data_IF_307894911690
#
_entry.id   IF_307894911690
#
_cell.length_a   1.000
_cell.length_b   1.000
_cell.length_c   1.000
_cell.angle_alpha   90.00
_cell.angle_beta   90.00
_cell.angle_gamma   90.00
#
_symmetry.space_group_name_H-M   'P 1'
#
loop_
_entity.id
_entity.type
_entity.pdbx_description
1 polymer ?
#
# COMPACT_ATOMS: atom_id res chain seq x y z
N UNK A 1 40.25 -9.07 -36.74
CA UNK A 1 39.31 -8.19 -37.67
C UNK A 1 38.72 -7.05 -36.68
N UNK A 2 38.85 -7.02 -35.28
CA UNK A 2 38.90 -5.96 -34.03
C UNK A 2 40.10 -4.99 -34.18
N UNK A 3 40.91 -6.10 -34.36
CA UNK A 3 42.46 -5.37 -34.29
C UNK A 3 42.98 -4.15 -35.31
N UNK A 4 42.16 -4.41 -36.45
CA UNK A 4 42.41 -3.06 -37.32
C UNK A 4 42.16 -2.45 -37.89
N UNK A 5 40.89 -2.33 -36.84
CA UNK A 5 39.55 -1.41 -36.34
C UNK A 5 40.15 -0.11 -35.62
N UNK A 6 40.71 -0.68 -34.28
CA UNK A 6 41.69 0.19 -33.30
C UNK A 6 42.69 0.88 -34.06
N UNK A 7 43.27 0.09 -34.76
CA UNK A 7 44.66 0.78 -35.82
C UNK A 7 44.42 1.64 -36.63
N UNK A 8 43.06 1.73 -37.23
CA UNK A 8 43.05 2.69 -38.54
C UNK A 8 42.34 3.84 -37.58
N UNK A 9 41.56 3.91 -36.82
CA UNK A 9 41.44 5.12 -35.54
C UNK A 9 42.37 5.56 -34.80
N UNK A 10 43.45 5.04 -34.24
CA UNK A 10 44.33 5.46 -33.86
C UNK A 10 45.20 6.48 -35.21
N UNK A 11 45.19 5.93 -36.22
CA UNK A 11 45.78 6.64 -37.55
C UNK A 11 45.32 7.67 -38.14
N UNK A 12 43.50 7.71 -38.18
CA UNK A 12 42.85 9.14 -38.22
C UNK A 12 42.89 9.90 -37.51
N UNK A 13 43.01 9.74 -35.92
CA UNK A 13 43.09 10.56 -34.74
C UNK A 13 44.57 11.42 -34.90
N UNK A 14 45.63 10.59 -35.22
CA UNK A 14 46.72 11.31 -35.54
C UNK A 14 47.10 12.01 -36.93
N UNK A 15 46.12 11.54 -37.83
CA UNK A 15 46.47 12.65 -39.21
C UNK A 15 45.38 13.43 -39.14
N UNK A 16 44.11 13.90 -37.75
CA UNK A 16 43.52 14.88 -37.89
C UNK A 16 43.68 16.32 -38.34
N UNK A 17 42.85 16.95 -38.99
CA UNK A 17 43.72 18.30 -39.25
C UNK A 17 42.39 19.21 -38.48
N UNK A 18 43.65 19.66 -37.60
CA UNK A 18 42.85 20.76 -36.73
C UNK A 18 42.34 22.34 -37.17
N UNK A 19 42.91 22.28 -38.14
CA UNK A 19 41.71 23.12 -39.13
C UNK A 19 40.48 23.37 -38.95
N UNK A 20 40.07 21.73 -39.28
CA UNK A 20 38.49 21.70 -39.34
C UNK A 20 37.45 22.08 -38.40
N UNK A 21 38.65 22.15 -36.93
CA UNK A 21 38.07 22.47 -35.63
C UNK A 21 37.39 24.25 -35.69
N UNK A 22 36.55 24.49 -35.52
CA UNK A 22 35.61 25.77 -35.39
C UNK A 22 35.85 26.42 -33.98
N UNK A 23 36.47 27.34 -34.55
CA UNK A 23 36.83 28.48 -33.53
C UNK A 23 36.01 28.94 -32.34
N UNK A 24 35.93 28.66 -31.34
CA UNK A 24 34.85 29.22 -30.67
C UNK A 24 35.58 30.30 -29.44
N UNK A 25 34.97 31.45 -29.62
CA UNK A 25 35.81 32.51 -28.40
C UNK A 25 34.77 32.28 -27.46
N UNK A 26 35.54 32.21 -26.40
CA UNK A 26 34.79 32.32 -25.00
C UNK A 26 34.69 33.57 -24.25
N UNK A 27 33.35 33.94 -24.51
CA UNK A 27 32.96 34.94 -23.29
C UNK A 27 32.90 35.38 -22.15
N UNK A 28 33.74 35.96 -21.24
CA UNK A 28 33.64 35.91 -20.00
C UNK A 28 32.40 37.03 -19.42
N UNK A 29 31.63 36.27 -18.94
CA UNK A 29 30.26 36.81 -18.65
C UNK A 29 30.55 37.20 -16.59
N UNK A 30 30.76 38.70 -16.40
CA UNK A 30 31.01 39.00 -15.12
C UNK A 30 29.76 40.07 -14.80
N UNK A 31 28.37 39.15 -14.57
CA UNK A 31 27.51 40.06 -14.53
C UNK A 31 27.25 40.95 -12.43
N UNK A 32 27.44 42.09 -13.00
CA UNK A 32 26.99 42.90 -11.75
C UNK A 32 26.14 42.61 -10.60
N UNK A 33 26.65 42.65 -9.63
CA UNK A 33 25.22 42.79 -8.41
C UNK A 33 24.04 43.16 -8.93
N UNK A 34 22.96 42.60 -8.66
CA UNK A 34 21.26 42.74 -9.20
C UNK A 34 21.27 43.84 -7.50
N UNK A 35 20.21 44.83 -7.85
CA UNK A 35 19.45 45.83 -7.64
C UNK A 35 18.71 44.97 -5.88
N UNK A 36 18.36 43.91 -5.97
CA UNK A 36 17.92 42.85 -4.96
C UNK A 36 18.93 42.19 -4.34
N UNK A 37 20.08 41.43 -4.69
CA UNK A 37 21.24 41.72 -4.34
C UNK A 37 21.82 42.62 -3.44
N UNK A 38 21.91 43.78 -3.60
CA UNK A 38 22.19 45.11 -3.07
C UNK A 38 21.24 45.68 -2.15
N UNK A 39 19.93 45.27 -1.89
CA UNK A 39 18.87 45.54 -1.08
C UNK A 39 18.78 44.16 0.18
N UNK A 40 19.37 42.82 -0.28
CA UNK A 40 19.36 42.18 0.56
C UNK A 40 20.49 42.03 1.83
N UNK A 41 21.98 42.60 1.00
CA UNK A 41 22.70 42.74 1.78
C UNK A 41 23.31 44.03 2.55
N UNK A 42 22.23 45.17 2.30
CA UNK A 42 21.54 46.39 2.87
C UNK A 42 21.14 45.84 4.45
N UNK A 43 19.97 45.04 4.28
CA UNK A 43 19.11 44.51 5.37
C UNK A 43 20.02 43.64 6.20
N UNK A 44 21.00 42.50 5.55
CA UNK A 44 21.76 41.76 6.79
C UNK A 44 22.60 42.71 7.70
N UNK A 45 23.19 43.87 6.49
CA UNK A 45 24.29 44.49 7.13
C UNK A 45 23.50 45.20 8.41
N UNK A 46 21.84 46.10 8.04
CA UNK A 46 21.42 46.51 9.26
C UNK A 46 20.99 46.00 10.27
N UNK A 47 21.09 44.31 10.06
CA UNK A 47 20.61 43.37 11.27
C UNK A 47 21.91 43.41 12.29
N UNK A 48 22.93 43.55 11.58
CA UNK A 48 24.02 43.17 12.32
C UNK A 48 24.31 44.39 12.87
N UNK A 49 23.96 45.48 12.62
CA UNK A 49 24.65 46.91 13.30
C UNK A 49 23.43 46.89 14.90
N UNK A 50 22.18 46.34 14.36
CA UNK A 50 21.18 46.37 15.52
C UNK A 50 22.13 45.72 16.47
N UNK A 51 22.14 44.01 16.44
CA UNK A 51 22.70 43.39 17.66
C UNK A 51 24.15 43.79 17.73
N UNK A 52 24.74 44.47 17.03
CA UNK A 52 26.23 44.75 17.44
C UNK A 52 26.24 45.89 18.70
N UNK A 53 24.90 47.05 18.51
CA UNK A 53 24.60 47.46 19.26
C UNK A 53 23.80 47.78 19.82
N UNK A 54 23.25 46.57 20.31
CA UNK A 54 22.06 45.94 21.20
C UNK A 54 22.88 46.56 22.98
N UNK A 55 21.40 47.28 22.86
CA UNK A 55 21.28 47.61 24.72
C UNK A 55 20.81 46.44 25.82
N UNK A 56 21.50 45.71 26.12
CA UNK A 56 21.27 44.47 27.08
C UNK A 56 21.23 45.37 28.52
N UNK A 57 21.19 46.55 28.45
CA UNK A 57 20.33 46.79 29.66
C UNK A 57 19.00 47.36 29.54
N UNK A 58 18.46 47.07 28.36
CA UNK A 58 17.14 47.76 28.47
C UNK A 58 16.37 46.19 28.68
N UNK A 59 16.80 44.86 28.68
CA UNK A 59 16.40 43.89 29.28
C UNK A 59 15.65 43.42 30.75
N UNK A 60 14.26 43.43 30.85
CA UNK A 60 14.12 43.29 32.16
C UNK A 60 14.09 42.42 33.02
N UNK A 61 15.21 42.59 34.29
CA UNK A 61 15.67 41.21 34.89
C UNK A 61 14.73 40.10 35.35
N UNK A 62 14.25 39.34 34.68
CA UNK A 62 13.40 38.00 35.17
C UNK A 62 14.13 36.99 36.87
N UNK A 63 13.25 37.10 37.75
CA UNK A 63 13.42 36.35 38.88
C UNK A 63 13.31 34.90 38.57
N UNK A 64 14.38 33.82 38.98
CA UNK A 64 14.27 32.78 38.88
C UNK A 64 13.45 32.11 40.42
N UNK A 65 12.81 31.57 40.83
CA UNK A 65 11.82 30.66 41.69
C UNK A 65 12.50 29.33 41.66
N UNK A 66 13.83 29.08 42.49
CA UNK A 66 14.08 28.03 42.84
C UNK A 66 12.39 26.91 43.70
N UNK A 67 12.23 26.03 43.26
CA UNK A 67 11.01 25.29 43.77
C UNK A 67 11.88 24.34 45.32
N UNK A 68 11.98 24.79 46.17
CA UNK A 68 12.59 23.66 47.42
C UNK A 68 10.81 23.05 47.50
N UNK A 69 10.56 21.61 47.16
CA UNK A 69 9.42 20.83 47.32
C UNK A 69 10.12 19.79 48.31
N UNK A 70 9.35 19.97 49.85
CA UNK A 70 9.45 19.16 50.96
C UNK A 70 8.89 17.56 50.35
N UNK A 71 9.30 16.34 50.30
CA UNK A 71 8.78 14.81 50.12
C UNK A 71 7.60 14.94 50.50
N UNK A 72 6.81 14.56 49.52
CA UNK A 72 5.42 14.19 49.77
C UNK A 72 5.26 13.18 50.91
N UNK A 73 4.23 12.90 51.33
CA UNK A 73 4.02 11.91 52.39
C UNK A 73 3.84 10.17 51.40
N UNK A 74 4.21 10.25 50.53
CA UNK A 74 4.33 8.91 50.22
C UNK A 74 5.77 8.58 50.09
N UNK A 75 6.60 9.32 49.40
CA UNK A 75 7.94 9.43 49.59
C UNK A 75 8.57 8.69 50.93
N UNK A 76 7.82 9.91 52.22
CA UNK A 76 8.46 9.54 53.38
C UNK A 76 8.14 8.11 53.93
N UNK A 77 6.90 7.58 53.62
CA UNK A 77 6.36 6.39 53.99
C UNK A 77 6.88 5.27 53.04
N UNK A 78 7.44 5.30 51.84
CA UNK A 78 8.47 4.13 51.38
C UNK A 78 9.68 4.10 51.89
N UNK A 79 10.29 5.69 52.23
CA UNK A 79 11.70 5.79 52.85
C UNK A 79 11.53 5.07 54.33
N UNK A 80 10.56 5.18 54.94
CA UNK A 80 10.31 4.46 56.20
C UNK A 80 10.47 3.25 56.31
N UNK A 81 9.60 2.38 55.47
CA UNK A 81 9.43 1.06 54.66
C UNK A 81 10.74 0.49 54.33
N UNK A 82 11.58 1.37 53.54
CA UNK A 82 12.40 0.55 53.12
C UNK A 82 13.55 0.60 54.57
N UNK A 83 14.01 1.57 55.59
CA UNK A 83 14.60 1.65 56.70
C UNK A 83 14.30 0.81 57.56
N UNK A 84 13.13 0.03 57.63
CA UNK A 84 12.91 -0.91 58.60
C UNK A 84 13.11 -2.30 57.67
N UNK A 85 12.94 -2.37 56.81
CA UNK A 85 13.26 -3.29 56.00
C UNK A 85 15.08 -3.58 55.81
N UNK A 86 16.07 -2.87 55.86
CA UNK A 86 17.23 -2.57 56.06
C UNK A 86 17.71 -3.62 57.34
N UNK A 87 17.14 -2.88 58.21
CA UNK A 87 17.33 -3.13 59.35
C UNK A 87 16.85 -4.38 60.03
N UNK A 88 15.56 -4.91 59.64
CA UNK A 88 15.54 -5.88 59.74
C UNK A 88 16.27 -7.32 58.90
N UNK A 89 16.88 -6.95 57.88
CA UNK A 89 17.88 -7.84 56.94
C UNK A 89 19.30 -7.92 57.57
N UNK A 90 19.72 -6.69 58.54
CA UNK A 90 20.99 -6.01 58.84
C UNK A 90 21.05 -6.73 60.11
N UNK A 91 19.56 -7.21 61.36
CA UNK A 91 19.88 -7.96 62.39
C UNK A 91 19.33 -9.77 61.74
N UNK A 92 19.22 -9.70 60.78
CA UNK A 92 18.75 -11.33 60.79
C UNK A 92 20.10 -12.39 60.52
N UNK A 93 19.54 -13.29 61.64
CA UNK A 93 21.17 -13.95 62.19
C UNK A 93 20.65 -15.57 60.71
N UNK A 94 22.04 -15.30 60.56
CA UNK A 94 22.37 -16.74 59.08
C UNK A 94 21.76 -18.08 59.71
N UNK A 95 21.94 -18.30 60.64
CA UNK A 95 21.09 -19.85 61.75
C UNK A 95 19.87 -20.15 61.34
N UNK A 96 19.26 -18.82 61.49
CA UNK A 96 17.76 -19.12 60.85
C UNK A 96 17.29 -19.60 59.46
N UNK A 97 18.56 -19.10 58.54
CA UNK A 97 18.22 -19.54 57.41
C UNK A 97 18.55 -21.40 57.55
N UNK A 98 17.49 -21.64 56.54
CA UNK A 98 17.44 -23.69 56.39
C UNK A 98 18.46 -23.61 55.17
N UNK A 99 19.46 -24.83 55.35
CA UNK A 99 20.01 -25.51 54.66
C UNK A 99 19.48 -25.76 53.33
N UNK A 100 19.81 -24.92 51.92
CA UNK A 100 19.67 -25.26 50.88
C UNK A 100 20.52 -26.40 49.91
N UNK A 101 20.27 -27.57 49.68
CA UNK A 101 21.91 -28.19 48.75
C UNK A 101 21.21 -28.05 47.30
N UNK A 102 22.53 -26.74 47.24
CA UNK A 102 22.30 -26.57 45.33
C UNK A 102 22.77 -27.65 44.92
N UNK A 103 22.31 -28.44 43.88
CA UNK A 103 22.43 -29.18 42.90
C UNK A 103 22.50 -28.40 41.62
N UNK A 104 24.37 -28.18 41.14
CA UNK A 104 24.03 -27.93 40.14
C UNK A 104 24.14 -28.69 38.78
N UNK A 105 23.10 -28.85 37.79
CA UNK A 105 22.90 -29.22 37.29
C UNK A 105 24.27 -29.22 35.46
N UNK A 106 24.98 -29.90 35.76
CA UNK A 106 25.96 -29.64 34.66
C UNK A 106 25.61 -31.43 34.19
N UNK A 107 24.03 -31.35 33.44
CA UNK A 107 24.09 -32.64 32.57
C UNK A 107 25.20 -32.89 31.81
N UNK A 108 25.38 -33.68 31.36
CA UNK A 108 26.75 -34.24 30.27
C UNK A 108 25.26 -34.11 29.15
N UNK A 109 25.92 -33.93 27.48
CA UNK A 109 25.15 -34.15 26.32
C UNK A 109 24.39 -35.68 26.66
N UNK A 110 22.94 -35.99 26.32
CA UNK A 110 22.64 -37.24 26.02
C UNK A 110 23.27 -37.63 24.64
N UNK A 111 23.42 -38.94 24.20
CA UNK A 111 23.69 -39.93 22.89
C UNK A 111 23.20 -39.47 21.79
N UNK A 112 21.42 -38.90 22.12
CA UNK A 112 21.21 -38.01 20.64
C UNK A 112 21.59 -36.94 20.18
N UNK A 113 22.31 -35.98 21.21
CA UNK A 113 22.70 -34.70 21.22
C UNK A 113 24.14 -35.04 20.04
N UNK A 114 24.91 -35.74 21.23
CA UNK A 114 25.91 -36.34 20.58
C UNK A 114 26.52 -37.09 19.03
N UNK A 115 24.93 -37.89 18.65
CA UNK A 115 24.71 -38.09 17.36
C UNK A 115 24.65 -37.02 15.76
N UNK A 116 23.72 -36.53 16.92
CA UNK A 116 23.11 -35.24 15.95
C UNK A 116 24.72 -34.25 15.72
N UNK A 117 25.05 -33.67 16.72
CA UNK A 117 26.20 -33.09 15.99
C UNK A 117 27.14 -33.71 15.54
N UNK A 118 28.00 -35.20 15.74
CA UNK A 118 28.71 -35.79 14.05
C UNK A 118 27.91 -35.71 13.06
N UNK A 119 26.54 -36.42 12.63
CA UNK A 119 26.03 -36.24 11.52
C UNK A 119 26.45 -34.59 11.21
N UNK A 120 25.78 -33.46 11.73
CA UNK A 120 26.50 -32.11 11.70
C UNK A 120 27.63 -31.87 10.56
N UNK A 121 28.83 -32.36 12.25
CA UNK A 121 30.49 -32.20 11.25
C UNK A 121 30.45 -32.90 10.27
N UNK A 122 29.96 -34.31 9.96
CA UNK A 122 30.16 -35.08 8.82
C UNK A 122 29.52 -34.30 7.91
N UNK A 123 28.48 -33.92 7.53
CA UNK A 123 27.63 -33.08 6.06
C UNK A 123 28.71 -31.78 5.98
N UNK A 124 29.08 -31.37 7.13
CA UNK A 124 29.84 -30.27 6.75
C UNK A 124 31.15 -30.62 6.16
N UNK A 125 31.93 -31.17 6.64
CA UNK A 125 32.83 -31.76 5.83
C UNK A 125 32.66 -32.21 4.22
N UNK A 126 31.62 -32.73 4.35
CA UNK A 126 31.19 -33.61 2.84
C UNK A 126 30.90 -32.11 1.64
N UNK A 127 30.62 -31.33 2.60
CA UNK A 127 29.83 -30.19 1.43
C UNK A 127 31.32 -29.03 1.15
N UNK A 128 32.35 -29.03 2.91
CA UNK A 128 33.39 -28.59 2.17
C UNK A 128 34.41 -29.00 1.13
N UNK A 129 34.71 -30.52 1.78
CA UNK A 129 35.16 -31.44 0.02
C UNK A 129 34.81 -31.36 -0.86
N UNK A 130 33.20 -30.96 -1.31
CA UNK A 130 32.47 -31.08 -2.53
C UNK A 130 33.21 -30.52 -3.48
N UNK A 131 34.10 -31.61 -4.42
CA UNK A 131 34.01 -31.07 -6.03
C UNK A 131 32.92 -30.56 -7.04
N UNK A 132 32.79 -29.42 -7.10
CA UNK A 132 31.99 -28.79 -8.00
C UNK A 132 32.25 -29.26 -9.73
N UNK A 133 33.45 -29.41 -9.45
CA UNK A 133 33.84 -30.30 -11.41
C UNK A 133 33.09 -31.18 -11.43
N UNK A 134 33.07 -32.17 -10.37
CA UNK A 134 32.12 -33.14 -10.68
C UNK A 134 30.62 -33.40 -10.91
N UNK A 135 30.03 -32.06 -10.72
CA UNK A 135 29.09 -32.02 -11.14
C UNK A 135 28.76 -31.99 -12.16
N UNK A 136 27.76 -32.81 -13.40
CA UNK A 136 27.81 -33.21 -14.89
C UNK A 136 27.12 -31.77 -14.84
N UNK A 137 27.78 -31.05 -16.14
CA UNK A 137 27.03 -29.57 -16.89
C UNK A 137 25.78 -30.44 -17.21
N UNK A 138 24.33 -29.69 -17.08
CA UNK A 138 23.11 -29.75 -17.82
C UNK A 138 23.00 -28.57 -18.41
N UNK A 139 23.37 -28.67 -19.86
CA UNK A 139 22.77 -27.45 -21.13
C UNK A 139 21.43 -26.82 -21.16
N UNK A 140 20.78 -26.35 -20.29
CA UNK A 140 19.71 -25.72 -20.27
C UNK A 140 18.97 -25.34 -21.76
N UNK A 141 18.01 -25.49 -22.66
CA UNK A 141 18.07 -25.25 -23.83
C UNK A 141 16.32 -24.94 -23.31
N UNK A 142 16.41 -23.19 -23.87
CA UNK A 142 15.25 -22.49 -24.29
C UNK A 142 14.50 -22.76 -25.23
N UNK A 143 13.71 -23.84 -25.39
CA UNK A 143 13.30 -23.62 -26.42
C UNK A 143 12.08 -22.40 -26.47
N UNK A 144 12.67 -21.66 -27.52
CA UNK A 144 12.24 -20.91 -28.61
C UNK A 144 11.46 -21.35 -29.73
N UNK A 145 10.52 -21.63 -30.14
CA UNK A 145 9.59 -22.68 -31.07
C UNK A 145 9.56 -21.25 -32.05
N UNK A 146 9.87 -21.76 -33.37
CA UNK A 146 9.28 -20.47 -34.23
C UNK A 146 8.02 -20.31 -34.31
N UNK A 147 7.18 -19.50 -34.10
CA UNK A 147 5.78 -19.46 -34.57
C UNK A 147 5.47 -20.26 -35.67
N UNK A 148 4.33 -20.83 -35.65
CA UNK A 148 3.71 -21.70 -36.27
C UNK A 148 3.27 -21.21 -37.74
N UNK A 149 3.35 -21.80 -38.89
CA UNK A 149 2.68 -21.65 -40.10
C UNK A 149 1.43 -20.63 -39.79
N UNK A 150 0.28 -21.22 -38.97
CA UNK A 150 -1.04 -20.96 -38.61
C UNK A 150 -0.95 -19.56 -38.07
N UNK A 151 0.00 -19.65 -37.06
CA UNK A 151 0.27 -18.06 -36.49
C UNK A 151 0.92 -16.84 -37.12
N UNK A 152 1.25 -17.34 -38.13
CA UNK A 152 2.04 -16.55 -39.00
C UNK A 152 0.62 -16.10 -40.06
N UNK A 153 0.22 -16.76 -40.43
CA UNK A 153 -1.39 -16.79 -41.09
C UNK A 153 -2.44 -15.72 -40.06
N UNK A 154 -2.52 -16.42 -38.95
CA UNK A 154 -3.68 -15.39 -38.57
C UNK A 154 -3.25 -14.08 -38.11
N UNK A 155 -1.80 -13.55 -37.64
CA UNK A 155 -1.49 -12.31 -37.90
C UNK A 155 -0.91 -11.55 -39.03
N UNK A 156 -1.09 -12.49 -40.39
CA UNK A 156 -0.96 -11.72 -41.52
C UNK A 156 -2.20 -11.10 -42.00
N UNK A 157 -3.48 -12.04 -41.74
CA UNK A 157 -4.58 -11.58 -41.68
C UNK A 157 -5.38 -10.34 -41.23
N UNK A 158 -4.98 -10.30 -39.64
CA UNK A 158 -5.26 -9.58 -38.86
C UNK A 158 -4.43 -8.08 -39.26
N UNK A 159 -3.66 -7.94 -39.45
CA UNK A 159 -2.81 -6.87 -39.88
C UNK A 159 -3.24 -6.35 -41.62
N UNK A 160 -3.96 -7.56 -42.10
CA UNK A 160 -4.70 -6.71 -43.71
C UNK A 160 -5.82 -6.54 -43.17
N UNK A 161 -6.55 -7.20 -42.79
CA UNK A 161 -8.08 -6.43 -41.78
C UNK A 161 -7.85 -5.18 -41.57
N UNK A 162 -6.62 -4.44 -40.58
CA UNK A 162 -6.59 -3.53 -39.18
C UNK A 162 -6.26 -2.08 -40.97
N UNK A 163 -5.10 -2.58 -41.62
CA UNK A 163 -4.81 -2.25 -42.95
C UNK A 163 -6.25 -1.63 -43.85
N UNK A 164 -7.01 -2.58 -44.01
CA UNK A 164 -8.42 -1.86 -44.76
C UNK A 164 -9.21 -1.39 -43.98
N UNK A 165 -9.37 -1.52 -42.73
CA UNK A 165 -10.35 -0.50 -41.70
C UNK A 165 -9.72 0.84 -42.04
N UNK A 166 -8.35 0.71 -41.50
CA UNK A 166 -7.41 1.78 -41.20
C UNK A 166 -7.86 3.10 -42.56
N UNK A 167 -7.69 2.64 -43.94
CA UNK A 167 -7.89 3.01 -45.27
C UNK A 167 -9.47 3.61 -45.75
N UNK A 168 -10.56 2.34 -45.33
CA UNK A 168 -11.75 2.69 -45.41
C UNK A 168 -12.40 4.33 -45.35
N UNK A 169 -12.62 4.20 -46.49
CA UNK A 169 -13.49 6.10 -46.49
C UNK A 169 -15.37 6.04 -46.09
N UNK A 170 -15.11 6.34 -45.61
CA UNK A 170 -17.22 6.46 -44.98
C UNK A 170 -17.78 6.96 -46.63
N UNK A 171 -17.08 7.93 -46.91
CA UNK A 171 -17.86 8.08 -48.36
C UNK A 171 -18.18 7.57 -49.24
N UNK A 172 -17.93 5.73 -49.07
CA UNK A 172 -18.28 4.97 -50.55
C UNK A 172 -19.45 4.32 -49.90
N UNK A 173 -20.01 4.51 -48.55
CA UNK A 173 -21.32 3.82 -47.97
C UNK A 173 -22.50 4.62 -48.88
N UNK A 174 -23.07 3.87 -49.36
CA UNK A 174 -24.58 4.16 -50.11
C UNK A 174 -25.26 4.86 -48.67
N UNK A 175 -26.10 6.19 -48.84
CA UNK A 175 -27.04 6.27 -48.51
C UNK A 175 -28.21 5.70 -48.30
N UNK A 176 -28.74 5.24 -46.98
CA UNK A 176 -29.75 4.87 -46.69
C UNK A 176 -30.69 6.11 -46.03
N UNK A 177 -32.17 6.32 -46.31
CA UNK A 177 -32.79 6.78 -46.05
C UNK A 177 -34.22 6.19 -44.88
N UNK A 178 -33.44 6.19 -43.38
CA UNK A 178 -34.13 5.87 -42.51
C UNK A 178 -35.55 6.22 -42.53
N UNK A 179 -36.43 5.29 -42.39
CA UNK A 179 -38.16 5.91 -42.23
C UNK A 179 -38.28 5.57 -40.84
N UNK A 180 -37.92 6.48 -39.95
CA UNK A 180 -38.87 5.96 -38.27
C UNK A 180 -40.51 6.00 -38.49
N UNK A 181 -41.24 4.67 -38.03
CA UNK A 181 -42.42 4.99 -38.67
C UNK A 181 -42.81 4.67 -36.75
N UNK A 182 -43.02 6.04 -36.62
CA UNK A 182 -43.91 6.46 -35.25
C UNK A 182 -45.49 6.05 -35.39
N UNK A 183 -45.84 5.43 -35.95
CA UNK A 183 -47.31 4.86 -35.89
C UNK A 183 -48.57 5.57 -34.78
N UNK A 184 -49.37 6.52 -35.08
CA UNK A 184 -50.22 7.01 -34.04
C UNK A 184 -50.95 6.13 -33.40
N UNK A 185 -51.46 5.90 -32.00
CA UNK A 185 -52.18 4.80 -31.35
C UNK A 185 -53.33 4.58 -32.08
N UNK A 186 -53.99 3.49 -32.68
CA UNK A 186 -54.94 3.20 -32.88
C UNK A 186 -56.65 3.82 -32.17
N UNK A 187 -57.58 3.52 -32.16
CA UNK A 187 -58.92 4.20 -31.95
C UNK A 187 -58.77 3.11 -30.51
N UNK A 188 -58.96 1.81 -30.71
CA UNK A 188 -59.18 0.38 -29.85
C UNK A 188 -58.10 0.99 -28.47
N UNK A 189 -56.66 1.46 -28.77
CA UNK A 189 -55.62 1.89 -27.80
C UNK A 189 -56.15 3.23 -26.69
N UNK A 190 -56.33 3.57 -28.14
CA UNK A 190 -57.24 5.62 -27.13
C UNK A 190 -58.45 4.97 -26.37
N UNK A 191 -59.12 4.24 -26.54
CA UNK A 191 -60.52 3.67 -25.99
C UNK A 191 -60.15 2.86 -24.77
N UNK A 192 -58.97 2.03 -25.08
CA UNK A 192 -58.70 1.48 -23.80
C UNK A 192 -58.10 1.89 -23.03
N UNK A 193 -57.51 3.06 -23.03
CA UNK A 193 -56.76 3.97 -21.92
C UNK A 193 -57.73 4.80 -21.56
N UNK A 194 -58.65 5.24 -22.13
CA UNK A 194 -59.63 6.49 -21.55
C UNK A 194 -60.63 5.48 -20.44
N UNK A 195 -61.03 4.07 -21.28
CA UNK A 195 -61.75 3.14 -19.48
C UNK A 195 -60.97 2.99 -18.76
N UNK A 196 -59.51 3.02 -18.89
CA UNK A 196 -58.46 2.41 -17.79
C UNK A 196 -58.47 3.89 -17.15
N UNK A 197 -58.24 4.72 -17.52
CA UNK A 197 -58.18 6.41 -16.55
C UNK A 197 -59.53 6.59 -16.14
N UNK A 198 -60.48 6.40 -16.98
CA UNK A 198 -61.82 6.40 -15.76
C UNK A 198 -62.29 5.45 -14.78
N UNK A 199 -61.97 4.20 -14.91
CA UNK A 199 -61.56 3.22 -13.50
C UNK A 199 -60.09 3.53 -12.90
N UNK A 200 -59.32 4.30 -12.75
CA UNK A 200 -58.65 4.59 -11.68
C UNK A 200 -59.56 6.01 -11.55
N UNK A 201 -59.73 7.14 -11.62
CA UNK A 201 -60.27 8.28 -11.21
C UNK A 201 -61.58 7.53 -10.04
N UNK A 202 -62.43 6.51 -10.59
CA UNK A 202 -63.06 5.74 -9.76
C UNK A 202 -62.57 5.58 -8.73
N UNK A 203 -61.83 4.50 -8.64
CA UNK A 203 -60.71 4.42 -7.58
C UNK A 203 -60.46 5.51 -6.77
N UNK A 204 -60.04 6.24 -7.31
CA UNK A 204 -59.09 7.62 -6.66
C UNK A 204 -60.41 8.23 -5.53
N UNK A 205 -61.23 8.76 -6.30
CA UNK A 205 -62.49 9.49 -5.72
C UNK A 205 -63.38 8.65 -4.63
N UNK A 206 -63.14 6.93 -4.35
CA UNK A 206 -63.68 6.34 -3.67
C UNK A 206 -63.87 6.61 -2.13
N UNK A 207 -65.37 7.05 -1.75
CA UNK A 207 -65.63 7.47 -0.31
C UNK A 207 -65.86 5.83 0.05
N UNK A 208 -64.73 5.67 1.57
CA UNK A 208 -64.72 4.22 1.97
C UNK A 208 -66.38 4.52 2.89
N UNK A 209 -67.02 5.93 3.39
CA UNK A 209 -67.61 5.97 4.46
C UNK A 209 -69.16 5.38 3.75
N UNK A 210 -69.49 4.88 2.14
CA UNK A 210 -70.06 4.38 1.90
C UNK A 210 -69.70 2.81 1.99
N UNK A 211 -68.72 2.30 2.46
CA UNK A 211 -69.31 1.11 2.86
C UNK A 211 -69.93 0.53 4.04
N UNK A 212 -70.63 -0.64 3.86
CA UNK A 212 -71.51 -1.53 4.95
C UNK A 212 -70.75 -1.71 5.83
N UNK A 213 -70.98 -1.52 7.10
CA UNK A 213 -70.63 -1.98 8.17
C UNK A 213 -71.00 -4.15 8.26
N UNK A 214 -69.80 -4.70 7.84
CA UNK A 214 -69.83 -5.93 7.97
C UNK A 214 -68.97 -6.53 9.51
N UNK A 215 -69.80 -7.16 10.18
CA UNK A 215 -68.98 -8.01 11.64
C UNK A 215 -68.35 -9.11 11.25
N UNK A 216 -66.77 -8.78 11.46
CA UNK A 216 -66.13 -10.10 10.50
C UNK A 216 -65.80 -10.79 12.43
N UNK A 217 -66.20 -11.91 12.23
CA UNK A 217 -65.79 -13.06 13.32
C UNK A 217 -64.54 -13.96 13.16
N UNK A 218 -63.44 -13.31 13.03
CA UNK A 218 -62.43 -14.23 12.49
C UNK A 218 -62.28 -14.87 14.31
N UNK A 219 -62.15 -16.57 13.85
CA UNK A 219 -62.08 -17.79 14.72
C UNK A 219 -60.29 -17.96 14.85
N UNK A 220 -59.56 -17.71 15.78
CA UNK A 220 -58.25 -17.79 15.56
C UNK A 220 -58.54 -18.76 17.03
N UNK A 221 -58.88 -20.27 16.58
CA UNK A 221 -58.61 -21.10 17.44
C UNK A 221 -57.31 -21.54 17.71
N UNK A 222 -56.65 -21.88 18.95
CA UNK A 222 -55.35 -21.97 19.26
C UNK A 222 -55.42 -24.00 18.42
N UNK A 223 -54.59 -23.92 18.49
CA UNK A 223 -53.84 -25.44 17.92
C UNK A 223 -53.88 -26.13 18.65
N UNK A 224 -54.67 -27.85 18.10
CA UNK A 224 -54.90 -28.25 19.55
C UNK A 224 -53.64 -29.94 19.85
N UNK A 225 -53.50 -29.76 20.93
CA UNK A 225 -52.64 -30.95 21.00
C UNK A 225 -52.01 -31.98 19.72
N UNK A 226 -53.31 -32.34 19.51
CA UNK A 226 -52.73 -33.22 18.16
C UNK A 226 -52.43 -33.16 17.12
N UNK A 227 -52.67 -31.08 16.63
CA UNK A 227 -51.91 -30.46 15.90
C UNK A 227 -50.16 -30.19 15.96
N UNK A 228 -49.71 -29.97 17.31
CA UNK A 228 -48.79 -29.89 17.92
C UNK A 228 -47.82 -30.93 17.86
N UNK A 229 -48.57 -32.51 18.05
CA UNK A 229 -48.46 -33.55 17.86
C UNK A 229 -47.74 -33.75 17.13
N UNK A 230 -48.10 -33.47 15.77
CA UNK A 230 -47.74 -34.09 14.48
C UNK A 230 -47.26 -33.50 13.73
N UNK A 231 -47.19 -31.76 13.91
CA UNK A 231 -46.46 -31.04 14.08
C UNK A 231 -44.73 -31.65 14.32
N UNK A 232 -44.84 -31.85 15.50
CA UNK A 232 -43.68 -32.38 15.89
C UNK A 232 -43.03 -33.57 15.28
N UNK A 233 -43.93 -34.59 15.25
CA UNK A 233 -43.83 -36.08 14.60
C UNK A 233 -42.96 -36.03 13.01
N UNK A 234 -43.29 -34.64 12.32
CA UNK A 234 -43.13 -34.09 11.29
C UNK A 234 -41.41 -33.43 11.01
N UNK A 235 -40.90 -32.87 12.60
CA UNK A 235 -39.66 -32.55 12.20
C UNK A 235 -38.73 -32.87 12.98
#
# INVERSE_FOLDING_TARGET
MADQAHAAVVKSAATFDHSQLKHTETEEKNPLPTKEDVKEEKKRQSLLDEVANFQSENLSPTQTKERVVLPDSITLKQAKQHQTFIQSVEGHSKNNLRHAETLEKNSLPDPTSIEAEKKEVELRQGIESFNRESMHHTETEVKNPLPDPDAIATEKRESELRSGIEQFSKDTLSHTDTVEKNPLPDKDTIQKEKVERQRLSSIETFDKSNLQHAETAEKNPLPDQKTIEAEKAAS
#
